data_IF_180655137641
#
_entry.id   IF_180655137641
#
_cell.length_a   1.000
_cell.length_b   1.000
_cell.length_c   1.000
_cell.angle_alpha   90.00
_cell.angle_beta   90.00
_cell.angle_gamma   90.00
#
_symmetry.space_group_name_H-M   'P 1'
#
loop_
_entity.id
_entity.type
_entity.pdbx_description
1 polymer ?
#
# COMPACT_ATOMS: atom_id res chain seq x y z
N UNK A 1 13.14 -9.16 7.49
CA UNK A 1 12.00 -9.47 6.78
C UNK A 1 10.80 -10.25 7.60
N UNK A 2 9.69 -10.13 7.66
CA UNK A 2 9.07 -11.13 8.28
C UNK A 2 7.25 -11.37 7.92
N UNK A 3 6.96 -12.71 7.99
CA UNK A 3 5.66 -12.43 7.77
C UNK A 3 4.79 -12.31 8.94
N UNK A 4 3.82 -11.68 8.82
CA UNK A 4 2.96 -10.82 9.80
C UNK A 4 1.19 -11.40 9.08
N UNK A 5 0.25 -11.67 10.26
CA UNK A 5 -1.04 -11.31 10.41
C UNK A 5 -1.35 -10.02 11.08
N UNK A 6 -1.66 -9.06 10.48
CA UNK A 6 -1.90 -7.60 11.12
C UNK A 6 -2.91 -7.90 12.06
N UNK A 7 -3.15 -7.42 13.59
CA UNK A 7 -4.14 -7.45 14.58
C UNK A 7 -4.83 -5.82 13.69
N UNK A 8 -6.08 -6.16 14.34
CA UNK A 8 -6.81 -4.67 14.06
C UNK A 8 -6.40 -3.60 14.68
N UNK A 9 -6.03 -3.62 15.83
CA UNK A 9 -5.39 -2.45 17.38
C UNK A 9 -4.10 -2.16 16.49
N UNK A 10 -3.01 -2.88 15.71
CA UNK A 10 -1.95 -2.30 14.75
C UNK A 10 -2.25 -1.80 13.70
N UNK A 11 -3.46 -2.19 13.13
CA UNK A 11 -4.02 -1.34 11.76
C UNK A 11 -4.14 0.06 12.19
N UNK A 12 -5.10 0.09 12.97
CA UNK A 12 -5.55 1.36 13.41
C UNK A 12 -4.26 2.49 13.88
N UNK A 13 -3.40 2.11 14.04
CA UNK A 13 -1.90 2.53 14.83
C UNK A 13 -1.41 3.19 13.86
N UNK A 14 -1.22 1.94 12.79
CA UNK A 14 -0.40 2.14 11.61
C UNK A 14 -1.15 3.26 10.95
N UNK A 15 -2.35 3.22 10.49
CA UNK A 15 -3.56 4.08 9.71
C UNK A 15 -4.47 5.11 10.43
N UNK A 16 -3.57 5.94 11.83
CA UNK A 16 -4.59 6.29 12.51
C UNK A 16 -4.68 7.73 12.06
N UNK A 17 -3.61 8.63 11.21
CA UNK A 17 -3.61 9.57 10.54
C UNK A 17 -4.92 9.79 9.28
N UNK A 18 -5.64 8.54 9.23
CA UNK A 18 -6.98 8.25 8.36
C UNK A 18 -8.18 8.24 9.41
N UNK A 19 -8.12 7.86 10.50
CA UNK A 19 -10.08 7.68 11.42
C UNK A 19 -10.56 8.21 10.64
N UNK A 20 -10.86 9.70 10.22
CA UNK A 20 -11.86 10.11 9.70
C UNK A 20 -12.51 10.02 8.50
N UNK A 21 -11.92 9.16 7.94
CA UNK A 21 -11.71 9.14 6.68
C UNK A 21 -12.91 8.11 5.95
N UNK A 22 -13.71 8.57 5.34
CA UNK A 22 -14.72 7.48 4.87
C UNK A 22 -14.09 6.14 4.14
N UNK A 23 -13.19 5.92 3.97
CA UNK A 23 -12.57 4.72 3.71
C UNK A 23 -11.87 3.49 5.04
N UNK A 24 -11.67 4.42 6.28
CA UNK A 24 -10.75 3.86 6.66
C UNK A 24 -10.87 2.73 7.39
N UNK A 25 -12.52 2.28 7.55
CA UNK A 25 -12.44 0.83 8.01
C UNK A 25 -12.37 -0.17 7.06
N UNK A 26 -12.86 0.24 5.54
CA UNK A 26 -11.85 -0.79 4.41
C UNK A 26 -10.82 -0.86 4.59
N UNK A 27 -9.84 0.03 4.60
CA UNK A 27 -8.74 0.05 4.60
C UNK A 27 -7.82 -1.16 5.81
N UNK A 28 -8.94 -0.78 7.18
CA UNK A 28 -8.31 -1.96 8.23
C UNK A 28 -8.77 -2.92 7.84
N UNK A 29 -10.39 -3.48 7.21
CA UNK A 29 -10.55 -4.31 7.02
C UNK A 29 -9.57 -5.23 5.81
N UNK A 30 -9.09 -4.57 5.40
CA UNK A 30 -8.42 -5.13 4.19
C UNK A 30 -7.10 -5.62 4.11
N UNK A 31 -6.16 -5.15 4.93
CA UNK A 31 -5.14 -5.07 5.64
C UNK A 31 -5.32 -6.43 6.82
N UNK A 32 -5.56 -6.82 7.28
CA UNK A 32 -6.56 -7.42 8.41
C UNK A 32 -6.20 -8.77 7.64
N UNK A 33 -7.46 -8.63 6.90
CA UNK A 33 -7.58 -9.92 5.88
C UNK A 33 -6.79 -11.09 5.57
N UNK A 34 -5.42 -10.88 5.39
CA UNK A 34 -4.22 -12.05 4.89
C UNK A 34 -3.02 -11.70 5.62
N UNK A 35 -2.65 -12.78 5.63
CA UNK A 35 -1.12 -12.64 6.36
C UNK A 35 -0.03 -11.67 5.25
N UNK A 36 0.53 -10.67 5.75
CA UNK A 36 1.15 -10.06 5.13
C UNK A 36 3.33 -10.10 4.95
N UNK A 37 3.87 -9.65 4.01
CA UNK A 37 5.31 -9.63 4.78
C UNK A 37 5.58 -8.38 4.86
N UNK A 38 6.83 -8.23 6.01
CA UNK A 38 6.67 -6.81 6.50
C UNK A 38 8.38 -7.11 6.26
N UNK A 39 8.86 -5.40 5.84
CA UNK A 39 10.41 -5.82 5.68
C UNK A 39 11.21 -4.08 6.05
N UNK A 40 11.75 -4.28 6.40
CA UNK A 40 12.80 -3.17 6.47
C UNK A 40 14.23 -3.22 5.29
N UNK A 41 14.02 -2.27 4.78
CA UNK A 41 15.29 -2.05 3.58
C UNK A 41 16.15 -0.84 4.10
N UNK A 42 17.54 -1.23 3.87
CA UNK A 42 18.63 -0.48 4.25
C UNK A 42 19.18 0.22 3.42
N UNK A 43 19.64 1.01 3.03
CA UNK A 43 20.50 1.83 2.49
C UNK A 43 20.60 3.23 1.92
N UNK A 44 21.41 4.04 1.19
CA UNK A 44 21.59 5.38 0.89
C UNK A 44 20.38 6.23 0.26
N UNK A 45 19.82 6.76 1.06
CA UNK A 45 18.59 7.39 0.73
C UNK A 45 17.36 6.44 0.15
N UNK A 46 17.48 4.76 1.13
CA UNK A 46 16.09 3.91 1.11
C UNK A 46 15.19 4.52 0.84
N UNK A 47 14.45 5.36 1.78
CA UNK A 47 13.01 6.00 1.80
C UNK A 47 12.99 6.81 0.18
N UNK A 48 13.48 7.91 -0.28
CA UNK A 48 13.41 8.01 -1.59
C UNK A 48 13.65 7.20 -2.70
N UNK A 49 14.52 6.25 -2.66
CA UNK A 49 14.55 5.06 -3.62
C UNK A 49 13.28 4.03 -3.78
N UNK A 50 13.00 3.53 -2.28
CA UNK A 50 11.77 2.55 -2.53
C UNK A 50 10.14 3.63 -2.68
N UNK A 51 10.21 5.04 -2.47
CA UNK A 51 9.25 6.04 -3.11
C UNK A 51 9.13 5.83 -4.17
N UNK A 52 10.26 6.51 -5.31
CA UNK A 52 10.55 6.20 -6.66
C UNK A 52 9.79 4.90 -7.05
N UNK A 53 10.31 3.69 -6.80
CA UNK A 53 10.42 2.73 -7.41
C UNK A 53 8.90 2.19 -7.19
N UNK A 54 8.43 1.99 -6.02
CA UNK A 54 7.35 1.50 -5.49
C UNK A 54 6.22 2.15 -5.91
N UNK A 55 6.45 3.56 -5.21
CA UNK A 55 4.92 4.44 -5.51
C UNK A 55 5.20 4.99 -6.78
N UNK A 56 5.47 4.68 -7.90
CA UNK A 56 5.38 5.63 -8.50
C UNK A 56 3.71 5.55 -9.61
N UNK A 57 3.01 6.60 -9.74
CA UNK A 57 1.65 6.58 -10.33
C UNK A 57 1.27 6.57 -11.64
N UNK A 58 2.63 6.29 -12.72
CA UNK A 58 2.20 6.53 -13.90
C UNK A 58 2.05 4.78 -14.57
N UNK A 59 1.70 3.67 -14.26
CA UNK A 59 1.88 2.70 -14.66
C UNK A 59 0.38 2.83 -15.73
N UNK A 60 -0.90 3.95 -15.10
CA UNK A 60 -1.80 4.29 -16.24
C UNK A 60 -1.70 5.26 -17.17
N UNK A 61 -0.83 6.07 -16.74
CA UNK A 61 -0.42 7.09 -18.02
C UNK A 61 0.31 6.78 -18.93
N UNK A 62 1.01 5.58 -18.85
CA UNK A 62 2.49 4.92 -19.56
C UNK A 62 1.32 4.06 -20.10
N UNK A 63 0.86 3.40 -20.11
CA UNK A 63 -0.34 2.10 -21.24
C UNK A 63 -0.21 2.75 -22.48
N UNK A 64 0.28 2.03 -23.53
CA UNK A 64 -0.42 2.30 -24.81
C UNK A 64 -2.09 1.86 -24.81
N UNK A 65 -2.62 3.30 -25.41
CA UNK A 65 -4.42 3.74 -26.16
C UNK A 65 -5.10 2.50 -25.89
N UNK A 66 -4.26 1.13 -26.54
CA UNK A 66 -4.61 0.06 -27.29
C UNK A 66 -5.75 -0.46 -25.71
N UNK A 67 -5.25 -0.58 -24.62
CA UNK A 67 -5.28 -1.45 -23.08
C UNK A 67 -6.22 -0.09 -22.30
N UNK A 68 -6.88 0.47 -22.73
CA UNK A 68 -7.95 1.78 -21.79
C UNK A 68 -9.82 1.19 -22.53
N UNK A 69 -9.32 0.50 -23.13
CA UNK A 69 -11.26 -0.17 -23.64
C UNK A 69 -11.81 -1.59 -23.16
N UNK A 70 -11.07 -1.57 -22.36
CA UNK A 70 -12.03 -2.87 -21.32
C UNK A 70 -12.13 -3.02 -20.15
N UNK A 71 -12.59 -2.05 -19.44
CA UNK A 71 -12.74 -2.59 -18.02
C UNK A 71 -14.20 -1.77 -17.94
N UNK A 72 -15.96 -2.20 -17.63
CA UNK A 72 -16.89 -1.80 -17.27
C UNK A 72 -16.90 -0.90 -15.98
#
# INVERSE_FOLDING_TARGET
MKMLHVTRELAHRHYGAHVDKPFFEGLVQFITSSPLIAIAVEGESAVDVVRQRWARPTLWKQRPAQYVATSA
#
